data_IF_040464737709
#
_entry.id   IF_040464737709
#
_cell.length_a   1.000
_cell.length_b   1.000
_cell.length_c   1.000
_cell.angle_alpha   90.00
_cell.angle_beta   90.00
_cell.angle_gamma   90.00
#
_symmetry.space_group_name_H-M   'P 1'
#
loop_
_entity.id
_entity.type
_entity.pdbx_description
1 polymer ?
#
# COMPACT_ATOMS: atom_id res chain seq x y z
N UNK A 1 15.98 3.49 16.06
CA UNK A 1 16.59 2.64 17.25
C UNK A 1 17.28 1.76 16.04
N UNK A 2 18.37 0.94 17.12
CA UNK A 2 20.08 0.51 16.13
C UNK A 2 19.07 -1.15 15.55
N UNK A 3 18.00 -1.49 15.89
CA UNK A 3 17.47 -2.64 15.08
C UNK A 3 16.74 -1.77 13.91
N UNK A 4 16.47 -0.68 13.65
CA UNK A 4 15.64 -0.24 12.90
C UNK A 4 17.24 -0.12 11.46
N UNK A 5 18.23 0.30 11.92
CA UNK A 5 19.29 0.27 10.99
C UNK A 5 20.12 -0.83 10.73
N UNK A 6 19.92 -2.05 11.78
CA UNK A 6 20.75 -3.06 11.02
C UNK A 6 20.00 -3.68 10.50
N UNK A 7 18.64 -4.16 10.14
CA UNK A 7 18.01 -4.96 9.45
C UNK A 7 18.55 -4.38 7.72
N UNK A 8 18.05 -3.39 7.17
CA UNK A 8 18.32 -2.72 6.00
C UNK A 8 20.00 -3.28 5.51
N UNK A 9 20.79 -2.77 6.76
CA UNK A 9 21.98 -2.96 6.20
C UNK A 9 22.39 -4.53 6.10
N UNK A 10 22.05 -4.98 7.12
CA UNK A 10 22.30 -6.59 7.31
C UNK A 10 21.89 -7.09 6.06
N UNK A 11 20.46 -6.43 5.57
CA UNK A 11 19.98 -7.58 4.07
C UNK A 11 20.66 -7.21 2.87
N UNK A 12 20.94 -5.67 2.89
CA UNK A 12 21.72 -5.44 1.56
C UNK A 12 23.41 -5.22 1.62
N UNK A 13 24.23 -5.81 3.07
CA UNK A 13 25.12 -6.37 3.10
C UNK A 13 25.71 -7.97 2.51
N UNK A 14 25.18 -8.86 3.04
CA UNK A 14 24.52 -10.20 2.61
C UNK A 14 24.22 -10.77 1.15
N UNK A 15 23.72 -9.48 0.66
CA UNK A 15 22.69 -9.83 -0.61
C UNK A 15 23.68 -8.78 -1.54
N UNK A 16 24.67 -7.80 -1.55
CA UNK A 16 25.10 -7.17 -2.41
C UNK A 16 25.12 -7.55 -3.47
N UNK A 17 25.39 -9.04 -4.11
CA UNK A 17 25.65 -9.41 -5.38
C UNK A 17 24.31 -10.04 -5.99
N UNK A 18 23.13 -9.70 -5.40
CA UNK A 18 21.77 -9.87 -5.77
C UNK A 18 21.45 -8.66 -6.16
N UNK A 19 20.52 -8.78 -7.29
CA UNK A 19 19.90 -8.08 -8.13
C UNK A 19 18.60 -8.06 -7.27
N UNK A 20 18.04 -6.55 -6.73
CA UNK A 20 16.63 -6.76 -6.70
C UNK A 20 15.55 -6.30 -6.55
N UNK A 21 14.33 -7.24 -7.33
CA UNK A 21 13.16 -7.15 -8.38
C UNK A 21 12.50 -6.18 -6.87
N UNK A 22 11.57 -5.62 -7.36
CA UNK A 22 10.09 -4.41 -7.28
C UNK A 22 9.84 -5.37 -6.11
N UNK A 23 9.40 -6.93 -6.07
CA UNK A 23 8.61 -8.16 -5.20
C UNK A 23 9.74 -7.74 -4.00
N UNK A 24 11.04 -8.10 -4.08
CA UNK A 24 11.88 -8.10 -2.94
C UNK A 24 11.79 -6.62 -1.77
N UNK A 25 11.80 -5.30 -2.76
CA UNK A 25 11.41 -4.53 -2.08
C UNK A 25 10.29 -3.80 -1.57
N UNK A 26 9.14 -4.43 -2.11
CA UNK A 26 7.77 -3.99 -1.41
C UNK A 26 7.88 -5.42 -0.35
N UNK A 27 8.48 -6.52 -0.18
CA UNK A 27 8.79 -7.18 0.93
C UNK A 27 9.63 -6.62 2.32
N UNK A 28 11.05 -5.89 1.76
CA UNK A 28 11.50 -5.38 2.67
C UNK A 28 10.80 -4.02 3.29
N UNK A 29 10.40 -3.36 2.52
CA UNK A 29 9.08 -2.23 3.09
C UNK A 29 8.24 -2.57 4.33
N UNK A 30 7.74 -4.19 3.78
CA UNK A 30 6.85 -4.36 4.97
C UNK A 30 7.32 -5.45 6.10
N UNK A 31 8.94 -4.93 6.42
CA UNK A 31 9.39 -5.59 7.32
C UNK A 31 9.13 -4.84 8.97
N UNK A 32 8.90 -5.93 9.96
CA UNK A 32 8.45 -6.07 10.96
C UNK A 32 9.38 -5.68 11.81
N UNK A 33 10.91 -6.59 11.61
CA UNK A 33 12.10 -7.07 12.33
C UNK A 33 11.54 -8.14 13.36
N UNK A 34 9.94 -8.43 13.35
CA UNK A 34 10.39 -9.71 14.11
C UNK A 34 10.70 -11.06 13.78
N UNK A 35 10.85 -11.67 12.41
CA UNK A 35 10.90 -12.65 11.70
C UNK A 35 12.61 -12.63 11.64
N UNK A 36 13.36 -11.69 12.62
CA UNK A 36 14.51 -11.64 12.99
C UNK A 36 15.15 -11.76 13.94
N UNK A 37 14.34 -11.83 15.40
CA UNK A 37 15.03 -11.38 16.30
C UNK A 37 13.43 -12.15 17.67
N UNK A 38 14.21 -12.90 17.66
CA UNK A 38 13.33 -13.92 18.57
C UNK A 38 12.82 -13.09 19.87
N UNK A 39 14.03 -12.18 20.48
CA UNK A 39 13.33 -11.33 21.66
C UNK A 39 12.07 -10.28 21.33
N UNK A 40 12.59 -10.59 20.74
CA UNK A 40 11.05 -9.40 19.76
C UNK A 40 9.95 -10.01 19.71
N UNK A 41 9.69 -11.03 19.37
CA UNK A 41 8.58 -12.14 19.57
C UNK A 41 7.15 -11.33 20.71
N UNK A 42 6.79 -10.57 20.50
CA UNK A 42 6.15 -9.56 21.86
C UNK A 42 4.29 -10.96 22.14
N UNK A 43 4.05 -10.66 22.76
CA UNK A 43 2.96 -11.48 23.01
C UNK A 43 1.71 -11.19 21.72
N UNK A 44 1.58 -12.23 20.51
CA UNK A 44 0.90 -12.74 19.89
C UNK A 44 -0.64 -11.89 19.38
N UNK A 45 -1.16 -11.25 20.17
CA UNK A 45 -1.90 -10.00 20.24
C UNK A 45 -1.44 -8.75 19.99
N UNK A 46 -0.55 -8.48 19.97
CA UNK A 46 0.21 -7.12 19.88
C UNK A 46 0.16 -6.52 18.62
N UNK A 47 0.25 -5.23 18.23
CA UNK A 47 0.38 -5.36 16.44
C UNK A 47 2.29 -4.69 16.63
N UNK A 48 2.87 -5.61 15.32
CA UNK A 48 4.30 -5.50 15.56
C UNK A 48 4.85 -4.10 14.91
N UNK A 49 3.72 -3.29 14.39
CA UNK A 49 4.38 -2.31 14.16
C UNK A 49 5.61 -1.01 15.31
N UNK A 50 5.96 -1.60 16.11
CA UNK A 50 6.97 -0.54 17.11
C UNK A 50 8.24 -0.63 16.70
N UNK A 51 9.11 -1.21 15.97
CA UNK A 51 10.24 -1.39 15.63
C UNK A 51 10.69 -1.25 14.54
N UNK A 52 10.05 -2.17 12.99
CA UNK A 52 10.00 -2.19 12.30
C UNK A 52 10.26 -1.28 11.04
N UNK A 53 10.76 -1.27 9.61
CA UNK A 53 10.25 -0.31 8.64
C UNK A 53 9.00 -0.19 8.33
N UNK A 54 7.85 -1.11 8.64
CA UNK A 54 6.42 -0.86 8.84
C UNK A 54 6.16 -0.67 10.04
N UNK A 55 6.25 0.92 10.57
CA UNK A 55 5.64 0.97 11.67
C UNK A 55 4.25 1.46 11.58
N UNK A 56 3.95 2.30 13.13
CA UNK A 56 2.80 2.73 13.76
C UNK A 56 2.67 4.12 12.73
N UNK A 57 4.09 5.02 12.39
CA UNK A 57 3.83 6.27 12.10
C UNK A 57 4.21 6.39 10.45
N UNK A 58 4.29 5.15 9.68
CA UNK A 58 4.29 4.73 8.21
C UNK A 58 3.09 5.75 7.43
N UNK A 59 2.69 6.62 6.80
CA UNK A 59 1.67 7.52 6.62
C UNK A 59 2.23 6.87 5.10
N UNK A 60 3.20 6.14 4.49
CA UNK A 60 3.47 6.06 2.63
C UNK A 60 4.58 5.29 3.07
N UNK A 61 4.15 4.43 1.89
CA UNK A 61 5.63 4.11 1.38
C UNK A 61 5.90 3.59 -0.40
N UNK A 62 6.96 4.05 -0.62
CA UNK A 62 7.02 4.33 -2.21
C UNK A 62 8.04 3.08 -2.36
N UNK A 63 8.09 2.51 -3.40
CA UNK A 63 8.62 1.90 -4.66
C UNK A 63 9.44 2.41 -6.41
N UNK A 64 10.26 2.73 -6.22
CA UNK A 64 10.43 3.31 -7.87
C UNK A 64 11.10 2.17 -8.28
N UNK A 65 10.33 1.94 -9.51
CA UNK A 65 10.47 1.17 -10.67
C UNK A 65 10.97 2.18 -11.89
N UNK A 66 12.40 1.92 -11.94
CA UNK A 66 12.87 2.95 -13.33
C UNK A 66 12.39 2.44 -14.59
N UNK A 67 12.06 3.15 -15.67
CA UNK A 67 12.07 2.73 -17.11
C UNK A 67 13.35 3.63 -18.03
N UNK A 68 13.80 2.66 -19.09
CA UNK A 68 14.24 3.83 -20.59
C UNK A 68 13.62 4.55 -20.76
N UNK A 69 12.00 4.34 -21.02
CA UNK A 69 10.79 5.56 -21.24
C UNK A 69 10.64 6.59 -20.40
N UNK A 70 10.99 7.58 -19.74
CA UNK A 70 10.89 7.71 -18.64
C UNK A 70 9.51 8.12 -18.21
N UNK A 71 8.38 8.12 -19.03
CA UNK A 71 6.92 8.30 -18.43
C UNK A 71 6.67 6.99 -18.40
N UNK A 72 7.28 5.81 -18.56
CA UNK A 72 7.24 4.42 -17.55
C UNK A 72 7.69 4.25 -16.86
N UNK A 73 7.98 5.21 -15.48
CA UNK A 73 8.82 4.66 -14.89
C UNK A 73 7.56 4.70 -13.48
N UNK A 74 7.64 4.10 -12.71
CA UNK A 74 6.31 3.80 -12.35
C UNK A 74 6.49 3.50 -10.42
N UNK A 75 5.79 4.00 -10.10
CA UNK A 75 5.68 4.63 -8.43
C UNK A 75 5.21 4.11 -7.71
N UNK A 76 5.45 2.40 -7.32
CA UNK A 76 4.52 1.85 -5.92
C UNK A 76 4.27 2.50 -4.91
N UNK A 77 3.15 2.77 -4.92
CA UNK A 77 2.21 3.50 -3.29
C UNK A 77 1.85 2.63 -2.30
N UNK A 78 1.73 2.62 -1.36
CA UNK A 78 0.95 1.84 -0.38
C UNK A 78 1.11 3.04 0.62
N UNK A 79 -0.53 3.30 0.17
CA UNK A 79 -1.05 4.29 2.00
C UNK A 79 -0.89 3.33 3.04
N UNK A 80 -1.12 4.13 4.23
CA UNK A 80 -0.86 3.98 5.84
C UNK A 80 -0.07 2.12 5.94
N UNK A 81 1.16 2.14 6.10
CA UNK A 81 1.56 0.42 6.69
C UNK A 81 1.45 -0.10 5.66
N UNK A 82 2.35 -0.43 4.64
CA UNK A 82 2.49 -1.68 3.56
C UNK A 82 2.17 -2.49 3.85
N UNK A 83 2.19 -3.40 5.21
CA UNK A 83 1.97 -4.77 5.86
C UNK A 83 0.01 -4.87 5.68
N UNK A 84 -0.68 -3.63 5.37
CA UNK A 84 -2.11 -3.92 5.21
C UNK A 84 -2.66 -3.25 4.08
N UNK A 85 -2.00 -2.80 3.65
CA UNK A 85 -2.30 -1.85 2.09
C UNK A 85 -1.72 -2.48 0.26
N UNK A 86 -2.14 -2.61 -0.83
CA UNK A 86 -1.78 -2.61 -1.57
C UNK A 86 -0.71 -1.98 -2.31
N UNK A 87 0.40 -2.01 -2.87
CA UNK A 87 1.25 -1.36 -4.03
C UNK A 87 0.63 -0.88 -5.04
N UNK A 88 0.16 -0.21 -5.20
CA UNK A 88 -0.59 0.43 -6.70
C UNK A 88 0.52 1.53 -7.31
N UNK A 89 -0.11 0.93 -8.53
CA UNK A 89 1.11 1.06 -9.86
C UNK A 89 0.84 3.15 -10.00
N UNK A 90 1.46 4.04 -9.90
CA UNK A 90 1.38 5.07 -10.24
C UNK A 90 2.59 5.51 -11.62
N UNK A 91 2.25 5.99 -13.08
CA UNK A 91 3.16 6.11 -13.81
C UNK A 91 3.59 7.87 -13.85
N UNK A 92 4.93 8.14 -13.76
CA UNK A 92 5.52 9.34 -14.27
C UNK A 92 4.39 10.20 -15.59
N UNK A 93 4.30 9.13 -16.36
CA UNK A 93 3.56 10.21 -17.65
C UNK A 93 2.17 10.33 -17.51
N UNK A 94 1.72 10.15 -16.02
CA UNK A 94 0.16 10.54 -16.47
C UNK A 94 -0.15 11.57 -16.32
N UNK A 95 -1.07 12.72 -17.07
CA UNK A 95 -1.65 14.02 -16.98
C UNK A 95 -2.43 14.34 -15.82
N UNK A 96 -3.45 13.04 -15.08
CA UNK A 96 -4.37 13.81 -14.35
C UNK A 96 -4.39 12.43 -12.99
N UNK A 97 -4.68 12.56 -11.74
CA UNK A 97 -4.65 11.30 -10.77
C UNK A 97 -6.63 11.62 -10.38
N UNK A 98 -6.88 10.30 -10.19
CA UNK A 98 -8.25 9.66 -9.61
C UNK A 98 -8.46 10.38 -8.30
N UNK A 99 -9.74 11.14 -8.79
CA UNK A 99 -9.97 12.43 -7.64
C UNK A 99 -10.03 11.85 -6.56
N UNK A 100 -10.22 10.37 -5.94
CA UNK A 100 -10.09 9.82 -4.76
C UNK A 100 -9.04 10.11 -3.95
N UNK A 101 -7.79 10.48 -5.06
CA UNK A 101 -6.50 10.68 -4.63
C UNK A 101 -6.11 12.19 -4.45
N UNK A 102 -7.05 12.82 -4.79
CA UNK A 102 -6.40 14.60 -5.14
C UNK A 102 -6.71 15.25 -3.38
N UNK A 103 -6.41 16.19 -3.26
CA UNK A 103 -6.24 17.25 -2.27
C UNK A 103 -7.06 18.07 -3.06
N UNK A 104 -8.11 18.42 -2.36
CA UNK A 104 -9.40 19.35 -2.94
C UNK A 104 -8.92 20.73 -2.94
N UNK A 105 -7.56 21.60 -2.35
CA UNK A 105 -6.98 22.49 -3.39
C UNK A 105 -5.77 22.55 -2.69
N UNK A 106 -4.61 23.05 -3.71
CA UNK A 106 -3.16 22.50 -3.83
C UNK A 106 -2.67 23.47 -2.90
N UNK A 107 -3.48 24.82 -2.92
CA UNK A 107 -2.97 26.31 -2.24
C UNK A 107 -3.10 25.96 -0.51
N UNK A 108 -4.26 25.89 -0.04
CA UNK A 108 -4.26 24.84 1.09
C UNK A 108 -4.29 23.66 1.38
N UNK A 109 -3.47 22.68 0.54
CA UNK A 109 -2.66 21.23 1.01
C UNK A 109 -1.34 22.03 1.74
N UNK A 110 -0.33 23.33 1.24
CA UNK A 110 0.54 23.36 1.94
C UNK A 110 0.12 24.16 3.06
N UNK A 111 -0.88 25.53 3.38
CA UNK A 111 -1.59 25.70 4.41
C UNK A 111 -1.47 24.45 5.43
N UNK A 112 -2.38 23.73 4.93
CA UNK A 112 -2.82 22.74 6.02
C UNK A 112 -1.64 21.83 6.26
N UNK A 113 -0.66 21.43 5.73
CA UNK A 113 0.77 20.75 5.95
C UNK A 113 1.02 21.56 7.15
N UNK A 114 1.09 22.63 7.09
CA UNK A 114 1.95 23.50 8.50
C UNK A 114 0.85 23.88 9.64
N UNK A 115 -0.45 24.07 9.67
CA UNK A 115 -0.98 24.32 10.25
C UNK A 115 -2.70 23.66 9.98
N UNK A 116 -2.70 22.44 10.37
CA UNK A 116 -4.31 21.74 10.05
C UNK A 116 -5.15 22.37 10.82
N UNK A 117 -6.61 22.03 9.40
CA UNK A 117 -7.67 22.75 9.91
C UNK A 117 -8.15 21.52 11.08
N UNK A 118 -8.95 21.53 11.77
CA UNK A 118 -10.18 20.31 12.41
C UNK A 118 -11.19 19.32 11.19
N UNK A 119 -11.57 20.41 9.85
CA UNK A 119 -11.90 19.32 8.71
C UNK A 119 -10.95 18.78 8.17
N UNK A 120 -9.57 19.08 8.00
CA UNK A 120 -8.75 18.49 7.41
C UNK A 120 -9.30 16.66 8.24
N UNK A 121 -8.87 16.66 9.15
CA UNK A 121 -9.24 15.34 9.78
C UNK A 121 -11.08 14.85 10.01
N UNK A 122 -11.88 15.22 9.59
CA UNK A 122 -13.37 14.33 8.85
C UNK A 122 -13.18 13.42 8.11
N UNK A 123 -14.05 12.41 8.50
CA UNK A 123 -13.90 10.98 7.73
C UNK A 123 -14.67 11.60 6.54
N UNK A 124 -13.97 11.29 5.30
CA UNK A 124 -14.58 10.86 4.09
C UNK A 124 -14.81 10.03 3.29
N UNK A 125 -15.92 9.21 2.93
CA UNK A 125 -15.85 8.28 2.63
C UNK A 125 -15.66 7.93 0.82
N UNK A 126 -15.36 9.02 0.35
CA UNK A 126 -14.98 9.88 -0.79
C UNK A 126 -13.59 9.56 -1.07
N UNK A 127 -12.96 9.22 -0.01
CA UNK A 127 -11.04 9.72 -0.13
C UNK A 127 -10.31 8.48 0.02
N UNK A 128 -9.61 8.19 -0.56
CA UNK A 128 -8.84 6.74 -0.47
C UNK A 128 -7.56 6.41 0.38
N UNK A 129 -7.40 7.76 1.63
CA UNK A 129 -6.68 8.06 2.75
C UNK A 129 -7.49 7.14 3.70
N UNK A 130 -8.97 7.65 3.56
CA UNK A 130 -9.88 7.33 4.85
C UNK A 130 -10.09 5.57 4.91
N UNK A 131 -9.99 5.22 3.44
CA UNK A 131 -10.31 4.00 3.32
C UNK A 131 -9.23 3.03 3.52
N UNK A 132 -7.91 3.24 3.63
CA UNK A 132 -6.88 2.77 3.78
C UNK A 132 -6.31 2.77 4.85
N UNK A 133 -6.69 4.13 5.65
CA UNK A 133 -6.33 4.19 7.13
C UNK A 133 -7.43 3.48 8.03
N UNK A 134 -8.74 3.25 7.07
CA UNK A 134 -9.71 2.74 8.22
C UNK A 134 -9.35 1.06 8.17
N UNK A 135 -8.85 0.75 7.19
CA UNK A 135 -8.34 -0.93 7.04
C UNK A 135 -7.36 -1.17 8.01
N UNK A 136 -6.68 -0.33 8.06
CA UNK A 136 -5.40 -0.45 8.90
C UNK A 136 -5.14 -0.49 10.45
N UNK A 137 -6.57 0.41 10.65
CA UNK A 137 -6.62 0.55 12.04
C UNK A 137 -7.78 -0.75 12.12
N UNK A 138 -8.67 -1.25 12.04
CA UNK A 138 -9.40 -2.73 11.82
C UNK A 138 -8.25 -3.91 12.30
N UNK A 139 -7.13 -3.72 11.56
CA UNK A 139 -5.66 -4.46 11.62
C UNK A 139 -5.49 -4.63 12.72
N UNK A 140 -5.15 -3.73 13.54
CA UNK A 140 -4.30 -3.05 14.64
C UNK A 140 -4.77 -3.69 15.50
N UNK A 141 -6.42 -3.51 15.84
CA UNK A 141 -7.04 -4.10 17.11
C UNK A 141 -7.28 -5.60 16.83
N UNK A 142 -6.79 -5.95 15.99
CA UNK A 142 -6.76 -7.64 15.79
C UNK A 142 -5.55 -8.01 14.65
N UNK A 143 -4.38 -7.90 15.07
CA UNK A 143 -3.42 -7.81 14.07
C UNK A 143 -3.48 -9.17 13.76
N UNK A 144 -3.19 -10.65 14.42
CA UNK A 144 -3.21 -11.85 14.04
C UNK A 144 -4.28 -12.65 13.13
N UNK A 145 -5.52 -12.06 13.72
CA UNK A 145 -6.58 -12.68 13.15
C UNK A 145 -6.62 -12.15 11.10
N UNK A 146 -6.65 -10.93 11.61
CA UNK A 146 -6.92 -10.25 10.03
C UNK A 146 -5.14 -10.22 9.11
N UNK A 147 -4.52 -9.91 9.76
CA UNK A 147 -3.14 -10.23 9.02
C UNK A 147 -2.71 -11.31 7.91
N UNK A 148 -3.36 -12.61 8.29
CA UNK A 148 -3.03 -13.49 7.27
C UNK A 148 -4.57 -13.54 5.85
N UNK A 149 -5.67 -13.09 6.27
CA UNK A 149 -6.10 -12.83 5.60
C UNK A 149 -5.99 -11.61 4.62
N UNK A 150 -5.51 -10.18 5.27
CA UNK A 150 -5.04 -9.32 3.91
C UNK A 150 -4.11 -9.53 3.34
N UNK A 151 -3.01 -10.25 3.82
CA UNK A 151 -1.94 -10.75 3.07
C UNK A 151 -1.84 -11.49 2.20
N UNK A 152 -3.46 -12.34 1.70
CA UNK A 152 -3.52 -13.08 1.11
C UNK A 152 -3.89 -12.34 0.04
N UNK A 153 -5.10 -11.80 -0.10
CA UNK A 153 -5.72 -10.76 -0.45
C UNK A 153 -4.72 -9.52 -1.70
N UNK A 154 -3.44 -9.20 -0.37
CA UNK A 154 -2.71 -8.27 -1.06
C UNK A 154 -1.79 -8.91 -1.98
N UNK A 155 -1.14 -10.08 -1.77
CA UNK A 155 -0.33 -10.79 -2.72
C UNK A 155 -1.24 -11.34 -4.19
N UNK A 156 -2.19 -11.94 -3.84
CA UNK A 156 -3.47 -12.12 -5.12
C UNK A 156 -3.18 -10.52 -6.15
N UNK A 157 -3.77 -9.77 -5.42
CA UNK A 157 -4.09 -8.32 -6.51
C UNK A 157 -2.78 -7.75 -6.85
N UNK A 158 -2.05 -8.04 -6.00
CA UNK A 158 -0.23 -6.95 -6.45
C UNK A 158 0.21 -7.82 -7.50
N UNK A 159 -0.11 -9.36 -7.61
CA UNK A 159 0.44 -10.22 -8.97
C UNK A 159 -0.29 -10.26 -10.17
N UNK A 160 -1.59 -9.31 -10.18
CA UNK A 160 -2.52 -8.97 -11.23
C UNK A 160 -2.28 -7.72 -11.53
N UNK A 161 -1.72 -7.02 -10.57
CA UNK A 161 -1.26 -5.15 -11.11
C UNK A 161 0.15 -5.45 -11.82
N UNK A 162 1.04 -6.54 -11.27
CA UNK A 162 2.56 -6.47 -12.27
C UNK A 162 2.48 -7.45 -13.47
N UNK A 163 0.98 -8.21 -13.47
CA UNK A 163 1.20 -8.81 -14.81
C UNK A 163 0.55 -7.75 -15.83
N UNK A 164 -0.29 -6.79 -15.47
CA UNK A 164 -1.16 -5.72 -16.18
C UNK A 164 -0.03 -4.64 -16.50
N UNK A 165 0.75 -4.52 -15.56
CA UNK A 165 1.76 -3.62 -15.90
C UNK A 165 2.98 -3.79 -16.95
N UNK A 166 3.13 -4.86 -16.94
CA UNK A 166 3.99 -5.39 -18.08
C UNK A 166 3.65 -5.54 -19.60
N UNK A 167 2.18 -5.81 -19.45
CA UNK A 167 1.21 -5.42 -20.77
C UNK A 167 1.05 -4.04 -21.27
N UNK A 168 0.83 -2.87 -19.86
CA UNK A 168 0.61 -1.61 -20.39
C UNK A 168 1.78 -0.92 -20.86
N UNK A 169 3.09 -1.11 -20.04
CA UNK A 169 3.96 -1.12 -21.05
C UNK A 169 4.29 -1.52 -22.29
N UNK A 170 3.90 -2.42 -22.44
CA UNK A 170 4.68 -2.96 -23.92
C UNK A 170 3.47 -1.89 -24.68
N UNK A 171 1.84 -2.07 -24.40
CA UNK A 171 0.82 -1.27 -25.37
C UNK A 171 1.54 -0.02 -25.26
N UNK A 172 2.10 1.16 -24.03
CA UNK A 172 2.69 2.28 -24.24
C UNK A 172 3.49 2.60 -25.15
N UNK A 173 4.73 1.27 -25.11
CA UNK A 173 5.78 1.79 -25.83
C UNK A 173 5.39 1.22 -27.63
N UNK A 174 4.23 0.97 -27.67
CA UNK A 174 3.73 0.37 -29.31
C UNK A 174 3.07 1.99 -29.78
N UNK A 175 1.83 2.24 -28.79
CA UNK A 175 0.88 3.43 -29.31
C UNK A 175 2.01 4.54 -28.53
N UNK A 176 2.35 4.85 -28.44
CA UNK A 176 3.53 6.12 -28.55
C UNK A 176 4.44 6.51 -29.84
N UNK A 177 4.80 5.30 -30.65
CA UNK A 177 5.50 5.71 -31.72
C UNK A 177 4.18 6.11 -32.74
N UNK A 178 3.03 5.84 -32.59
CA UNK A 178 1.49 6.22 -33.63
C UNK A 178 1.16 7.75 -32.92
N UNK A 179 1.10 7.64 -32.06
CA UNK A 179 0.57 8.92 -31.21
C UNK A 179 1.19 9.31 -29.60
N UNK A 180 1.35 9.79 -29.45
CA UNK A 180 2.20 10.11 -27.95
C UNK A 180 0.64 10.54 -26.97
N UNK A 181 -0.07 11.35 -27.56
CA UNK A 181 -1.44 12.08 -26.93
C UNK A 181 -2.29 10.64 -26.43
N UNK A 182 -2.84 9.76 -27.45
CA UNK A 182 -3.30 8.80 -26.96
C UNK A 182 -2.22 7.33 -26.19
N UNK A 183 -1.26 7.08 -26.14
CA UNK A 183 -0.56 6.39 -25.40
C UNK A 183 -0.75 7.32 -24.18
N UNK A 184 -0.32 8.45 -23.94
CA UNK A 184 -0.25 9.36 -22.23
C UNK A 184 -1.70 9.31 -21.76
N UNK A 185 -2.78 9.18 -22.65
CA UNK A 185 -4.50 9.00 -21.96
C UNK A 185 -4.30 7.66 -21.46
N UNK A 186 -4.12 6.38 -22.63
CA UNK A 186 -4.21 5.40 -22.19
C UNK A 186 -3.55 5.00 -20.69
N UNK A 187 -2.61 5.17 -20.59
CA UNK A 187 -1.51 5.69 -19.54
C UNK A 187 -2.27 6.09 -17.80
N UNK A 188 -2.87 7.13 -18.05
CA UNK A 188 -3.65 8.12 -17.28
C UNK A 188 -5.13 6.96 -16.84
N UNK A 189 -5.65 6.88 -18.26
CA UNK A 189 -7.02 6.02 -17.77
C UNK A 189 -6.54 4.37 -16.59
N UNK A 190 -5.08 3.75 -17.10
CA UNK A 190 -4.51 2.41 -16.33
C UNK A 190 -4.73 3.09 -14.84
N UNK A 191 -3.50 3.59 -14.78
CA UNK A 191 -3.52 4.22 -13.51
C UNK A 191 -4.58 4.80 -12.83
N UNK A 192 -5.70 5.40 -13.44
CA UNK A 192 -6.67 5.93 -12.31
C UNK A 192 -7.53 5.02 -12.44
N UNK A 193 -8.01 3.83 -13.20
CA UNK A 193 -8.65 2.74 -12.95
C UNK A 193 -7.67 1.54 -12.06
N UNK A 194 -6.79 1.62 -11.85
CA UNK A 194 -6.01 0.55 -10.91
C UNK A 194 -6.09 1.26 -9.71
N UNK A 195 -5.96 2.31 -9.59
CA UNK A 195 -5.96 3.50 -8.11
C UNK A 195 -7.30 3.51 -7.49
N UNK A 196 -8.69 3.38 -8.36
CA UNK A 196 -10.16 2.93 -7.76
C UNK A 196 -10.35 1.61 -7.18
N UNK A 197 -9.47 0.43 -8.32
CA UNK A 197 -9.48 -0.64 -8.04
C UNK A 197 -9.22 -0.71 -6.42
N UNK A 198 -7.86 -0.55 -6.13
CA UNK A 198 -7.53 -0.51 -4.97
C UNK A 198 -8.27 0.18 -3.44
N UNK A 199 -8.53 1.27 -4.00
CA UNK A 199 -9.49 2.00 -2.77
C UNK A 199 -10.51 1.20 -2.81
N UNK A 200 -11.79 0.78 -3.76
CA UNK A 200 -12.83 0.29 -3.31
C UNK A 200 -12.32 -1.82 -2.41
N UNK A 201 -11.17 -1.73 -3.05
CA UNK A 201 -10.41 -3.00 -2.68
C UNK A 201 -10.18 -2.99 -0.95
N UNK A 202 -9.68 -1.93 -0.51
CA UNK A 202 -9.48 -1.48 0.76
C UNK A 202 -10.94 -1.42 1.36
N UNK A 203 -11.65 -0.80 0.79
CA UNK A 203 -12.89 -0.32 1.63
C UNK A 203 -14.08 -1.48 1.65
N UNK A 204 -13.41 -2.81 0.63
CA UNK A 204 -14.45 -3.85 1.16
C UNK A 204 -13.70 -4.83 1.83
N UNK A 205 -12.59 -4.81 1.72
CA UNK A 205 -11.46 -5.88 3.03
C UNK A 205 -12.01 -5.67 4.05
N UNK A 206 -12.16 -3.86 4.22
CA UNK A 206 -12.46 -3.65 5.87
C UNK A 206 -13.68 -3.94 6.24
N UNK A 207 -14.53 -4.02 5.49
CA UNK A 207 -16.19 -4.42 5.35
C UNK A 207 -16.07 -6.25 6.01
N UNK A 208 -15.58 -7.19 4.69
CA UNK A 208 -14.96 -8.24 5.46
C UNK A 208 -14.82 -8.49 6.52
N UNK A 209 -13.54 -7.79 7.03
CA UNK A 209 -13.18 -8.40 8.18
C UNK A 209 -13.87 -7.96 9.24
N UNK A 210 -14.55 -6.75 9.38
CA UNK A 210 -15.60 -6.49 10.34
C UNK A 210 -16.59 -7.60 10.24
N UNK A 211 -17.37 -8.34 9.12
CA UNK A 211 -18.20 -9.38 9.19
C UNK A 211 -17.48 -10.52 10.19
N UNK A 212 -16.59 -11.17 9.33
CA UNK A 212 -15.72 -12.39 10.19
C UNK A 212 -15.28 -11.94 11.33
N UNK A 213 -14.88 -10.85 11.70
CA UNK A 213 -15.11 -10.53 13.65
C UNK A 213 -16.38 -10.67 14.17
N UNK A 214 -17.66 -10.09 13.53
CA UNK A 214 -18.49 -10.41 14.04
C UNK A 214 -18.71 -11.93 14.51
N UNK A 215 -18.81 -12.82 13.26
CA UNK A 215 -18.69 -13.66 13.37
C UNK A 215 -18.25 -15.03 14.30
N UNK A 216 -17.15 -14.49 14.54
CA UNK A 216 -16.56 -15.21 15.37
C UNK A 216 -16.49 -14.89 16.93
N UNK A 217 -17.02 -13.75 17.51
CA UNK A 217 -17.80 -13.97 18.30
C UNK A 217 -19.25 -14.22 18.64
N UNK A 218 -19.88 -14.56 17.90
CA UNK A 218 -20.95 -14.75 18.03
C UNK A 218 -20.61 -16.30 17.80
N UNK A 219 -19.61 -17.21 17.27
CA UNK A 219 -19.56 -18.72 17.42
C UNK A 219 -19.33 -18.67 18.67
N UNK A 220 -18.15 -17.62 19.46
CA UNK A 220 -17.76 -18.09 20.57
C UNK A 220 -18.89 -17.99 21.89
N UNK A 221 -19.51 -17.15 21.81
CA UNK A 221 -20.88 -16.67 22.67
C UNK A 221 -22.07 -18.09 22.40
N UNK A 222 -21.97 -18.56 21.26
CA UNK A 222 -22.99 -19.77 21.23
C UNK A 222 -21.75 -21.28 21.54
N UNK A 223 -20.89 -21.13 21.55
CA UNK A 223 -20.62 -22.19 22.50
C UNK A 223 -19.82 -22.26 24.20
N UNK A 224 -20.40 -21.53 24.69
CA UNK A 224 -20.86 -20.95 26.10
C UNK A 224 -22.32 -21.36 26.46
N UNK A 225 -23.11 -21.81 25.59
CA UNK A 225 -24.59 -21.87 25.74
C UNK A 225 -24.82 -23.31 25.87
#
# INVERSE_FOLDING_TARGET
>A
SQLREKQPYTTFQIKAEKKYTVADLKKIMRSHYMEYAEDLKTDSRMSPHRYGLCRDTTVESIVVEFNEIPRLTCVWRAFPRPCANIYTPWYAGIDRVNPAYEWVDGVNAQRSHLSPDKADFEYKDNKAYWAFFTLQNIMEYDYQFCRPIVAAEIAKVERQLEVSKAEVDKVYADLAKINERYAVDMLTDYTAQQAEKTFRWAQKTAQKLLTEKDKRNMDFWRSKL
#
